data_IF_308558807710
#
_entry.id   IF_308558807710
#
_cell.length_a   1.000
_cell.length_b   1.000
_cell.length_c   1.000
_cell.angle_alpha   90.00
_cell.angle_beta   90.00
_cell.angle_gamma   90.00
#
_symmetry.space_group_name_H-M   'P 1'
#
loop_
_entity.id
_entity.type
_entity.pdbx_description
1 polymer ?
#
# COMPACT_ATOMS: atom_id res chain seq x y z
N UNK A 1 22.33 26.83 10.95
CA UNK A 1 21.51 26.14 11.09
C UNK A 1 20.60 26.64 9.69
N UNK A 2 20.52 25.86 8.47
CA UNK A 2 19.82 25.71 7.49
C UNK A 2 18.14 25.55 7.66
N UNK A 3 17.69 25.67 8.17
CA UNK A 3 16.06 25.51 7.43
C UNK A 3 16.00 24.95 5.94
N UNK A 4 15.94 23.88 6.14
CA UNK A 4 15.33 23.36 4.47
C UNK A 4 14.22 24.13 4.68
N UNK A 5 13.93 24.89 3.38
CA UNK A 5 13.01 25.39 2.70
C UNK A 5 12.17 23.99 2.47
N UNK A 6 10.96 23.84 2.83
CA UNK A 6 9.91 22.51 2.81
C UNK A 6 9.13 23.35 1.43
N UNK A 7 9.83 23.14 0.13
CA UNK A 7 9.05 24.17 -1.01
C UNK A 7 7.42 23.43 -1.02
N UNK A 8 6.91 25.30 -1.71
CA UNK A 8 5.78 24.85 -1.78
C UNK A 8 5.15 24.05 -2.24
N UNK A 9 4.07 23.29 -1.75
CA UNK A 9 2.94 22.47 -2.60
C UNK A 9 2.09 22.30 -2.75
N UNK A 10 0.84 21.41 -3.11
CA UNK A 10 -0.43 21.70 -3.73
C UNK A 10 -1.10 21.62 -2.29
N UNK A 11 -2.53 21.78 -2.77
CA UNK A 11 -3.29 21.97 -2.02
C UNK A 11 -4.45 20.77 -2.86
N UNK A 12 -4.52 19.68 -2.43
CA UNK A 12 -5.74 18.92 -2.76
C UNK A 12 -6.43 18.30 -2.28
N UNK A 13 -7.68 17.27 -2.28
CA UNK A 13 -8.28 16.57 -1.83
C UNK A 13 -8.24 16.90 -0.38
N UNK A 14 -8.06 18.02 -0.14
CA UNK A 14 -8.20 18.70 1.49
C UNK A 14 -7.00 18.48 2.44
N UNK A 15 -6.12 18.25 1.68
CA UNK A 15 -4.72 17.86 2.29
C UNK A 15 -3.66 18.87 1.45
N UNK A 16 -2.87 19.31 2.47
CA UNK A 16 -1.92 20.47 2.73
C UNK A 16 -0.76 19.30 1.88
N UNK A 17 -0.26 19.93 0.75
CA UNK A 17 1.02 18.16 -0.02
C UNK A 17 2.31 18.72 -0.26
N UNK A 18 3.55 18.58 0.83
CA UNK A 18 4.76 19.35 0.25
C UNK A 18 5.06 18.42 -1.25
N UNK A 19 5.62 19.42 -1.73
CA UNK A 19 6.47 19.44 -3.02
C UNK A 19 6.99 17.90 -3.29
N UNK A 20 8.12 17.75 -1.92
CA UNK A 20 8.98 16.35 -2.14
C UNK A 20 8.30 15.29 -2.24
N UNK A 21 6.78 15.38 -1.72
CA UNK A 21 5.51 13.75 -1.82
C UNK A 21 5.26 14.14 -3.23
N UNK A 22 4.81 15.43 -3.88
CA UNK A 22 4.04 15.33 -5.15
C UNK A 22 5.42 14.59 -6.18
N UNK A 23 6.72 15.39 -6.25
CA UNK A 23 7.50 15.19 -6.99
C UNK A 23 7.85 13.65 -7.09
N UNK A 24 7.84 13.17 -6.23
CA UNK A 24 8.44 11.98 -5.59
C UNK A 24 7.24 10.70 -6.49
N UNK A 25 6.01 11.05 -6.01
CA UNK A 25 5.04 10.71 -7.23
C UNK A 25 4.76 10.43 -8.16
N UNK A 26 4.56 11.87 -8.77
CA UNK A 26 5.09 12.01 -10.01
C UNK A 26 5.95 11.30 -10.96
N UNK A 27 7.18 11.72 -10.12
CA UNK A 27 8.03 10.58 -10.49
C UNK A 27 8.15 8.89 -10.85
N UNK A 28 7.21 8.75 -10.06
CA UNK A 28 7.05 7.28 -9.41
C UNK A 28 6.06 6.49 -10.89
N UNK A 29 4.83 7.32 -10.96
CA UNK A 29 3.82 7.74 -12.15
C UNK A 29 4.83 7.52 -13.57
N UNK A 30 5.81 7.92 -13.27
CA UNK A 30 6.18 8.38 -14.82
C UNK A 30 7.08 7.32 -15.55
N UNK A 31 8.00 6.70 -14.11
CA UNK A 31 8.62 6.14 -14.40
C UNK A 31 8.26 4.22 -14.74
N UNK A 32 7.10 4.01 -14.02
CA UNK A 32 6.25 2.55 -13.94
C UNK A 32 4.85 2.58 -15.11
N UNK A 33 4.49 3.69 -15.18
CA UNK A 33 3.33 3.97 -15.94
C UNK A 33 2.05 3.49 -15.19
N UNK A 34 2.27 3.38 -14.16
CA UNK A 34 0.90 3.37 -12.91
C UNK A 34 0.30 4.84 -12.60
N UNK A 35 -0.57 4.92 -12.90
CA UNK A 35 -1.91 6.21 -12.53
C UNK A 35 -1.23 7.25 -11.89
N UNK A 36 -1.30 8.41 -11.91
CA UNK A 36 -0.95 9.42 -11.01
C UNK A 36 -1.89 9.18 -9.75
N UNK A 37 -2.85 9.52 -10.27
CA UNK A 37 -4.23 10.26 -9.36
C UNK A 37 -4.34 8.50 -8.48
N UNK A 38 -3.94 7.37 -9.11
CA UNK A 38 -4.19 6.51 -8.24
C UNK A 38 -3.51 6.37 -7.08
N UNK A 39 -2.02 6.84 -7.08
CA UNK A 39 -1.19 6.54 -6.19
C UNK A 39 -0.87 7.84 -5.46
N UNK A 40 -1.91 9.05 -5.68
CA UNK A 40 -1.70 10.10 -5.09
C UNK A 40 -2.98 9.37 -3.77
N UNK A 41 -4.60 9.13 -4.60
CA UNK A 41 -5.44 8.45 -3.77
C UNK A 41 -4.74 7.42 -2.51
N UNK A 42 -3.54 6.78 -2.92
CA UNK A 42 -3.25 5.54 -1.69
C UNK A 42 -2.64 6.16 -1.19
N UNK A 43 -1.75 7.53 -1.04
CA UNK A 43 -0.99 7.84 -0.09
C UNK A 43 -1.58 8.93 0.54
N UNK A 44 -2.43 9.45 0.34
CA UNK A 44 -3.60 9.79 1.01
C UNK A 44 -4.21 9.11 2.14
N UNK A 45 -4.80 7.92 1.66
CA UNK A 45 -5.22 6.52 2.18
C UNK A 45 -4.66 6.21 3.27
N UNK A 46 -3.55 5.97 3.16
CA UNK A 46 -2.43 5.59 4.17
C UNK A 46 -1.85 6.67 4.95
N UNK A 47 -1.67 7.94 4.60
CA UNK A 47 -0.95 8.25 5.71
C UNK A 47 -1.62 10.03 5.88
N UNK A 48 -2.46 10.36 5.11
CA UNK A 48 -2.07 11.49 4.75
C UNK A 48 -1.48 12.48 3.76
N UNK A 49 -0.75 11.57 3.08
CA UNK A 49 0.75 12.40 2.60
C UNK A 49 1.69 12.43 3.95
N UNK A 50 1.89 12.18 4.72
CA UNK A 50 2.43 12.32 5.99
C UNK A 50 3.74 10.92 5.84
N UNK A 51 4.91 11.58 5.43
CA UNK A 51 5.91 10.43 5.19
C UNK A 51 6.63 9.77 6.56
N UNK A 52 6.20 10.41 7.37
CA UNK A 52 6.83 9.91 8.68
C UNK A 52 5.71 9.08 9.77
N UNK A 53 4.00 8.76 8.66
CA UNK A 53 3.34 8.13 9.47
C UNK A 53 3.99 6.86 10.11
N UNK A 54 3.26 6.42 11.08
CA UNK A 54 3.59 5.17 11.79
C UNK A 54 2.52 4.53 12.88
N UNK A 55 2.19 3.02 12.24
CA UNK A 55 1.27 2.54 12.99
C UNK A 55 1.74 1.96 14.56
N UNK A 56 0.99 2.05 15.26
CA UNK A 56 0.60 1.76 16.54
C UNK A 56 0.37 0.23 16.78
N UNK A 57 0.10 -0.20 15.89
CA UNK A 57 -0.76 -1.35 16.26
C UNK A 57 0.20 -2.71 15.11
N UNK A 58 1.03 -1.82 14.19
CA UNK A 58 1.95 -3.22 13.19
C UNK A 58 3.23 -2.43 12.77
N UNK A 59 3.98 -3.16 12.07
CA UNK A 59 4.77 -2.40 11.43
C UNK A 59 5.28 -1.55 10.46
N UNK A 60 3.60 -1.33 9.71
CA UNK A 60 3.19 -0.08 9.10
C UNK A 60 4.58 1.42 9.16
N UNK A 61 4.77 2.06 8.25
CA UNK A 61 5.39 3.40 8.27
C UNK A 61 5.58 3.91 6.97
N UNK A 62 6.06 5.15 6.97
CA UNK A 62 6.15 5.78 5.62
C UNK A 62 4.49 6.28 5.00
N UNK A 63 4.71 7.19 4.07
CA UNK A 63 3.94 7.73 3.01
C UNK A 63 2.68 6.23 2.86
N UNK A 64 3.28 5.39 2.31
CA UNK A 64 2.41 4.23 1.92
C UNK A 64 1.83 3.38 2.69
N UNK A 65 2.18 3.50 4.03
CA UNK A 65 2.12 2.86 5.06
C UNK A 65 2.58 1.28 5.20
N UNK A 66 3.62 0.62 4.07
CA UNK A 66 4.03 -0.25 4.16
C UNK A 66 4.68 -1.13 5.49
N UNK A 67 4.13 -2.46 5.47
CA UNK A 67 4.40 -3.41 6.59
C UNK A 67 6.02 -3.81 6.30
N UNK A 68 6.79 -4.38 7.33
CA UNK A 68 8.20 -4.54 7.11
C UNK A 68 8.46 -5.76 5.44
N UNK A 69 7.75 -6.89 5.53
CA UNK A 69 8.27 -7.90 4.62
C UNK A 69 7.57 -7.52 3.41
N UNK A 70 6.65 -7.08 3.43
CA UNK A 70 6.48 -6.57 2.04
C UNK A 70 6.97 -5.66 1.63
N UNK A 71 7.73 -4.65 1.93
CA UNK A 71 8.93 -3.67 1.76
C UNK A 71 10.19 -4.22 1.68
N UNK A 72 10.54 -5.03 2.67
CA UNK A 72 11.28 -5.67 2.17
C UNK A 72 11.65 -6.64 0.53
N UNK A 73 10.58 -7.02 0.43
CA UNK A 73 10.24 -7.99 -0.69
C UNK A 73 10.18 -7.15 -2.37
N UNK A 74 9.81 -5.92 -1.96
CA UNK A 74 9.47 -4.72 -2.77
C UNK A 74 10.98 -4.60 -3.33
N UNK A 75 11.82 -3.91 -1.95
CA UNK A 75 13.39 -3.62 -2.29
C UNK A 75 14.00 -4.49 -2.63
N UNK A 76 13.71 -5.70 -2.54
CA UNK A 76 14.19 -6.79 -2.93
C UNK A 76 14.36 -6.92 -4.61
N UNK A 77 13.08 -6.83 -4.91
CA UNK A 77 13.16 -6.76 -5.96
C UNK A 77 12.93 -5.78 -7.14
N UNK A 78 12.69 -4.76 -6.63
CA UNK A 78 13.07 -3.30 -7.89
C UNK A 78 13.93 -2.44 -6.51
N UNK A 79 14.89 -2.54 -6.34
CA UNK A 79 15.68 -1.81 -5.56
C UNK A 79 17.22 -1.67 -6.16
N UNK A 80 17.42 -2.30 -6.98
CA UNK A 80 18.60 -2.01 -8.03
C UNK A 80 18.32 -1.13 -9.10
N UNK A 81 16.82 -0.64 -9.23
CA UNK A 81 16.85 0.32 -10.91
C UNK A 81 16.08 1.49 -10.16
N UNK A 82 16.29 1.60 -8.60
CA UNK A 82 16.32 2.83 -7.64
C UNK A 82 17.57 2.56 -7.01
N UNK A 83 18.69 2.99 -7.61
CA UNK A 83 19.75 2.97 -6.78
C UNK A 83 19.92 2.29 -5.14
N UNK A 84 19.29 0.97 -5.28
CA UNK A 84 19.30 0.73 -3.75
C UNK A 84 19.94 -0.55 -4.02
N UNK A 85 20.77 -1.10 -5.03
CA UNK A 85 21.23 -2.59 -5.61
C UNK A 85 22.17 -3.28 -4.51
N UNK A 86 22.90 -2.82 -3.97
CA UNK A 86 23.61 -2.84 -2.66
C UNK A 86 22.54 -3.55 -1.48
N UNK A 87 21.69 -2.39 -0.87
CA UNK A 87 20.65 -2.97 0.12
C UNK A 87 19.70 -4.22 -0.43
N UNK A 88 19.75 -4.01 -1.53
CA UNK A 88 18.56 -5.22 -2.31
C UNK A 88 19.58 -6.82 -2.20
N UNK A 89 20.69 -6.45 -2.29
CA UNK A 89 21.11 -7.47 -2.78
C UNK A 89 21.81 -8.21 -0.79
N UNK A 90 21.41 -7.50 0.19
CA UNK A 90 21.61 -8.16 1.37
C UNK A 90 20.42 -8.69 2.14
N UNK A 91 19.02 -8.30 1.04
CA UNK A 91 17.79 -8.79 1.87
C UNK A 91 18.13 -10.42 1.42
N UNK A 92 17.73 -11.46 2.07
CA UNK A 92 17.71 -12.83 2.01
C UNK A 92 16.29 -12.96 2.50
N UNK A 93 16.16 -14.47 1.82
CA UNK A 93 14.87 -15.39 2.20
C UNK A 93 15.75 -16.33 3.22
N UNK A 94 14.95 -16.41 4.23
CA UNK A 94 15.25 -17.42 5.44
C UNK A 94 14.14 -18.57 5.23
N UNK A 95 14.94 -19.71 6.01
CA UNK A 95 13.70 -21.25 5.82
C UNK A 95 12.54 -21.25 5.94
N UNK A 96 12.36 -19.74 6.55
CA UNK A 96 11.06 -20.15 7.17
C UNK A 96 10.18 -19.07 5.84
N UNK A 97 10.88 -18.57 5.42
CA UNK A 97 9.82 -17.83 4.15
C UNK A 97 9.85 -16.50 3.94
N UNK A 98 10.43 -16.33 5.31
CA UNK A 98 10.25 -14.30 5.79
C UNK A 98 12.09 -13.99 5.44
N UNK A 99 12.00 -12.83 4.74
CA UNK A 99 12.77 -11.62 4.28
C UNK A 99 13.51 -11.46 5.44
N UNK A 100 14.99 -11.24 5.49
CA UNK A 100 15.79 -10.74 6.72
C UNK A 100 17.19 -10.18 5.99
N UNK A 101 17.62 -9.04 6.82
CA UNK A 101 19.05 -8.74 6.94
C UNK A 101 19.56 -8.81 7.95
N UNK A 102 20.85 -9.68 7.68
CA UNK A 102 21.59 -10.06 8.82
C UNK A 102 22.19 -8.86 10.15
N UNK A 103 22.59 -7.68 9.12
CA UNK A 103 22.75 -6.63 9.94
C UNK A 103 21.82 -5.77 10.13
N UNK A 104 22.03 -5.94 11.43
CA UNK A 104 20.78 -4.69 12.45
C UNK A 104 20.78 -3.47 11.97
N UNK A 105 22.14 -2.88 11.95
CA UNK A 105 22.22 -1.16 11.43
C UNK A 105 21.77 -0.92 10.00
N UNK A 106 21.80 -2.02 9.04
CA UNK A 106 21.27 -1.87 7.45
C UNK A 106 20.34 -2.24 7.56
N UNK A 107 19.19 -2.86 8.39
CA UNK A 107 17.94 -3.68 8.50
C UNK A 107 17.07 -2.49 8.55
N UNK A 108 18.00 -1.49 9.25
CA UNK A 108 17.04 -0.45 10.15
C UNK A 108 16.99 0.99 9.58
N UNK A 109 17.84 0.91 8.82
CA UNK A 109 18.38 1.95 7.34
C UNK A 109 17.25 1.28 5.97
N UNK A 110 17.25 -0.04 5.50
CA UNK A 110 16.23 -0.25 4.95
C UNK A 110 14.95 0.21 5.32
N UNK A 111 14.50 -0.15 6.18
CA UNK A 111 13.18 0.29 6.64
C UNK A 111 12.80 1.34 6.80
N UNK A 112 13.94 2.70 7.35
CA UNK A 112 13.31 3.95 7.60
C UNK A 112 13.47 4.61 6.25
N UNK A 113 13.78 4.23 5.00
CA UNK A 113 13.80 4.34 3.68
C UNK A 113 12.47 4.53 3.33
N UNK A 114 11.13 4.15 4.08
CA UNK A 114 9.89 4.43 3.53
C UNK A 114 9.39 5.33 4.79
N UNK A 115 10.19 6.32 4.92
CA UNK A 115 10.06 7.50 5.16
C UNK A 115 10.33 8.50 4.39
N UNK A 116 11.46 8.27 3.11
CA UNK A 116 11.23 8.99 2.13
C UNK A 116 10.68 9.17 1.13
N UNK A 117 9.97 10.12 0.68
CA UNK A 117 8.80 10.02 -0.13
C UNK A 117 9.38 9.87 -1.49
N UNK A 118 10.48 10.04 -2.34
CA UNK A 118 10.47 9.83 -3.77
C UNK A 118 10.90 8.12 -3.36
N UNK A 119 11.59 7.64 -2.62
CA UNK A 119 12.03 6.07 -2.78
C UNK A 119 10.67 5.45 -2.42
N UNK A 120 9.57 5.80 -1.06
CA UNK A 120 8.40 5.18 -0.98
C UNK A 120 7.17 5.17 -2.18
N UNK A 121 7.40 6.16 -2.76
CA UNK A 121 6.87 6.09 -3.97
C UNK A 121 6.87 5.39 -5.37
N UNK A 122 8.41 5.68 -5.25
CA UNK A 122 8.31 4.47 -6.40
C UNK A 122 8.30 2.99 -5.88
N UNK A 123 8.90 2.65 -5.07
CA UNK A 123 8.57 1.44 -4.17
C UNK A 123 6.97 0.91 -4.15
N UNK A 124 6.26 1.58 -4.47
CA UNK A 124 4.75 1.64 -4.20
C UNK A 124 4.39 1.45 -5.73
N UNK A 125 4.65 2.31 -6.49
CA UNK A 125 4.47 2.34 -8.10
C UNK A 125 5.22 0.88 -8.39
N UNK A 126 5.87 0.42 -8.07
CA UNK A 126 6.21 -0.66 -8.64
C UNK A 126 5.77 -2.12 -7.85
N UNK A 127 4.89 -1.61 -6.75
CA UNK A 127 4.36 -2.98 -6.15
C UNK A 127 3.02 -2.92 -6.38
N UNK A 128 2.56 -1.64 -7.26
CA UNK A 128 1.44 -1.64 -7.91
C UNK A 128 1.25 -2.21 -9.52
N UNK A 129 2.69 -2.03 -9.82
CA UNK A 129 2.40 -2.53 -11.17
C UNK A 129 3.10 -3.69 -11.22
N UNK A 130 3.41 -4.57 -10.58
CA UNK A 130 3.68 -5.89 -9.86
C UNK A 130 1.83 -6.74 -10.24
N UNK A 131 1.87 -5.99 -9.18
CA UNK A 131 -0.18 -6.46 -9.55
C UNK A 131 -0.94 -5.99 -10.62
N UNK A 132 -0.87 -5.22 -11.35
CA UNK A 132 -1.39 -5.25 -12.72
C UNK A 132 -1.10 -6.39 -13.45
N UNK A 133 0.25 -6.27 -13.78
CA UNK A 133 0.95 -7.41 -14.55
C UNK A 133 0.25 -8.74 -14.12
N UNK A 134 0.56 -9.39 -12.47
CA UNK A 134 -0.30 -10.56 -12.35
C UNK A 134 -2.11 -10.67 -12.62
N UNK A 135 -2.43 -9.23 -12.39
CA UNK A 135 -3.96 -9.15 -12.68
C UNK A 135 -4.47 -9.62 -13.78
N UNK A 136 -3.59 -9.16 -15.07
CA UNK A 136 -3.86 -9.25 -16.16
C UNK A 136 -3.84 -10.22 -16.76
N UNK A 137 -2.72 -11.30 -16.68
CA UNK A 137 -1.98 -12.08 -16.76
C UNK A 137 -3.33 -13.16 -16.43
N UNK A 138 -4.07 -13.04 -15.39
CA UNK A 138 -4.86 -13.64 -14.56
C UNK A 138 -6.23 -13.68 -14.88
N UNK A 139 -6.74 -12.24 -15.17
CA UNK A 139 -7.98 -11.98 -16.07
C UNK A 139 -7.95 -12.13 -17.24
N UNK A 140 -6.95 -12.14 -18.16
CA UNK A 140 -7.18 -11.77 -19.68
C UNK A 140 -7.99 -10.24 -20.23
N UNK A 141 -7.57 -9.41 -19.54
CA UNK A 141 -7.95 -8.02 -20.04
C UNK A 141 -7.31 -7.05 -18.74
N UNK A 142 -7.09 -5.59 -19.50
CA UNK A 142 -6.90 -4.81 -18.77
C UNK A 142 -7.38 -4.69 -17.02
N UNK A 143 -6.36 -4.06 -16.70
CA UNK A 143 -6.80 -3.52 -15.11
C UNK A 143 -7.36 -2.35 -14.94
N UNK A 144 -8.24 -2.16 -14.25
CA UNK A 144 -8.55 -0.79 -13.85
C UNK A 144 -8.12 -0.54 -12.82
N UNK A 145 -8.20 0.86 -11.96
CA UNK A 145 -7.92 1.38 -11.16
C UNK A 145 -8.26 0.52 -9.52
N UNK A 146 -9.37 0.32 -9.68
CA UNK A 146 -10.23 -0.31 -8.79
C UNK A 146 -10.30 -1.78 -8.65
N UNK A 147 -9.58 -2.24 -9.64
CA UNK A 147 -8.78 -3.60 -9.26
C UNK A 147 -8.12 -3.76 -8.98
N UNK A 148 -6.83 -3.02 -8.98
CA UNK A 148 -5.71 -2.47 -8.17
C UNK A 148 -5.94 -2.47 -6.86
N UNK A 149 -6.94 -1.61 -6.71
CA UNK A 149 -7.25 -1.45 -4.88
C UNK A 149 -7.72 -2.55 -3.88
N UNK A 150 -8.58 -3.16 -4.88
CA UNK A 150 -8.91 -4.38 -4.23
C UNK A 150 -7.64 -5.88 -4.12
N UNK A 151 -6.31 -5.53 -5.01
CA UNK A 151 -5.71 -6.25 -4.70
C UNK A 151 -5.40 -5.21 -3.67
N UNK A 152 -4.51 -4.20 -3.49
CA UNK A 152 -4.46 -3.83 -2.44
C UNK A 152 -5.62 -4.63 -1.07
N UNK A 153 -6.62 -4.16 -1.38
CA UNK A 153 -7.50 -4.51 -0.40
C UNK A 153 -7.68 -5.91 0.23
N UNK A 154 -7.75 -6.87 -0.44
CA UNK A 154 -7.73 -8.14 -0.41
C UNK A 154 -6.35 -9.24 -0.67
N UNK A 155 -4.99 -9.11 -0.94
CA UNK A 155 -4.28 -9.24 -1.36
C UNK A 155 -4.59 -10.23 -3.07
N UNK A 156 -3.55 -10.24 -3.66
CA UNK A 156 -3.77 -10.44 -5.17
C UNK A 156 -4.25 -11.82 -5.71
N UNK A 157 -4.78 -12.62 -4.85
CA UNK A 157 -5.11 -13.96 -4.48
C UNK A 157 -6.73 -13.64 -4.66
N UNK A 158 -6.84 -12.84 -3.11
CA UNK A 158 -8.32 -12.58 -2.78
C UNK A 158 -8.46 -11.35 -4.39
N UNK A 159 -8.52 -10.84 -4.69
CA UNK A 159 -8.73 -10.14 -5.74
C UNK A 159 -9.18 -10.38 -7.48
N UNK A 160 -8.28 -11.22 -7.37
CA UNK A 160 -8.58 -12.15 -8.78
C UNK A 160 -9.20 -13.00 -8.36
N UNK A 161 -9.89 -13.78 -6.90
CA UNK A 161 -11.07 -14.89 -6.53
C UNK A 161 -12.22 -13.82 -7.00
N UNK A 162 -12.07 -12.85 -6.56
CA UNK A 162 -13.38 -11.64 -6.39
C UNK A 162 -13.64 -11.36 -8.17
N UNK A 163 -12.70 -10.63 -8.91
CA UNK A 163 -12.68 -10.12 -9.90
C UNK A 163 -13.14 -11.93 -11.17
N UNK A 164 -12.66 -12.89 -10.95
CA UNK A 164 -13.06 -14.08 -11.84
C UNK A 164 -14.39 -14.72 -10.99
N UNK A 165 -14.85 -14.96 -9.92
CA UNK A 165 -16.30 -14.65 -9.78
C UNK A 165 -17.26 -13.94 -10.23
N UNK A 166 -16.92 -12.35 -9.96
CA UNK A 166 -17.70 -10.96 -10.21
C UNK A 166 -18.04 -11.44 -12.41
N UNK A 167 -17.28 -11.61 -13.25
CA UNK A 167 -17.14 -11.97 -14.30
C UNK A 167 -18.21 -13.25 -14.63
N UNK A 168 -18.12 -14.44 -13.66
CA UNK A 168 -18.73 -15.71 -14.23
C UNK A 168 -20.39 -15.17 -13.15
N UNK A 169 -20.51 -14.40 -12.15
CA UNK A 169 -21.84 -14.38 -11.50
C UNK A 169 -21.51 -13.02 -10.85
N UNK A 170 -21.99 -11.93 -11.20
CA UNK A 170 -21.90 -10.56 -10.54
C UNK A 170 -22.86 -10.68 -9.57
N UNK A 171 -24.21 -11.23 -9.30
CA UNK A 171 -24.92 -11.32 -8.41
C UNK A 171 -24.66 -12.04 -7.06
N UNK A 172 -23.68 -12.87 -7.48
CA UNK A 172 -22.86 -13.78 -6.32
C UNK A 172 -22.82 -12.77 -4.84
N UNK A 173 -22.99 -13.28 -3.88
CA UNK A 173 -23.51 -12.89 -2.47
C UNK A 173 -21.49 -12.77 -2.12
N UNK A 174 -21.42 -11.51 -1.80
CA UNK A 174 -19.86 -11.09 -1.57
C UNK A 174 -19.13 -11.74 -0.44
N UNK A 175 -20.36 -12.10 0.52
CA UNK A 175 -20.35 -12.35 2.00
C UNK A 175 -19.66 -13.87 1.83
N UNK A 176 -20.18 -14.65 0.91
CA UNK A 176 -20.58 -16.52 0.31
C UNK A 176 -18.84 -16.29 0.06
N UNK A 177 -18.53 -15.84 -0.78
CA UNK A 177 -16.89 -15.78 -1.43
C UNK A 177 -16.39 -15.66 -0.40
N UNK A 178 -16.17 -14.47 0.83
CA UNK A 178 -15.01 -14.04 1.61
C UNK A 178 -15.44 -13.88 2.85
N UNK A 179 -16.34 -15.20 3.69
CA UNK A 179 -17.08 -14.91 4.68
C UNK A 179 -15.90 -14.24 6.01
N UNK A 180 -15.16 -14.53 6.05
CA UNK A 180 -13.92 -13.64 7.12
C UNK A 180 -14.10 -12.82 6.77
N UNK A 181 -13.63 -12.14 5.82
CA UNK A 181 -13.68 -10.70 5.24
C UNK A 181 -15.15 -9.94 5.94
N UNK A 182 -16.05 -10.79 5.30
CA UNK A 182 -16.93 -9.96 5.79
C UNK A 182 -17.65 -9.98 7.32
N UNK A 183 -17.63 -10.92 8.04
CA UNK A 183 -17.61 -10.80 9.48
C UNK A 183 -16.74 -9.58 9.56
N UNK A 184 -15.45 -9.67 9.14
CA UNK A 184 -14.83 -7.92 9.59
C UNK A 184 -14.93 -6.99 9.24
N UNK A 185 -15.52 -6.86 8.06
CA UNK A 185 -16.19 -5.74 7.34
C UNK A 185 -17.66 -5.71 6.80
N UNK A 186 -18.32 -5.54 8.20
CA UNK A 186 -19.94 -5.74 7.57
C UNK A 186 -20.24 -4.77 6.92
N UNK A 187 -19.86 -3.41 6.93
CA UNK A 187 -20.41 -1.95 6.53
C UNK A 187 -20.12 -2.36 4.69
N UNK A 188 -19.31 -3.02 4.15
CA UNK A 188 -18.30 -3.10 2.78
C UNK A 188 -19.59 -4.72 2.49
N UNK A 189 -19.31 -5.50 2.97
CA UNK A 189 -20.57 -7.08 2.85
C UNK A 189 -21.90 -6.88 2.49
N UNK A 190 -22.55 -6.42 4.15
CA UNK A 190 -24.17 -6.06 4.12
C UNK A 190 -24.26 -4.68 4.07
N UNK A 191 -25.66 -4.63 3.71
CA UNK A 191 -26.71 -3.83 3.82
C UNK A 191 -27.03 -3.43 5.28
N UNK A 192 -27.75 -2.00 5.52
CA UNK A 192 -28.19 -1.38 7.16
C UNK A 192 -29.43 -2.97 7.09
N UNK A 193 -29.71 -2.84 6.30
CA UNK A 193 -31.01 -4.58 6.55
C UNK A 193 -30.33 -5.54 6.88
N UNK A 194 -29.74 -5.65 6.82
CA UNK A 194 -28.62 -7.11 7.65
C UNK A 194 -28.31 -7.93 5.82
N UNK A 195 -28.74 -7.74 4.69
CA UNK A 195 -28.98 -8.36 3.74
C UNK A 195 -27.40 -7.99 2.87
N UNK A 196 -26.99 -9.21 2.54
CA UNK A 196 -25.38 -9.38 1.99
C UNK A 196 -25.88 -8.63 0.81
N UNK A 197 -24.63 -7.74 0.26
CA UNK A 197 -23.94 -7.18 -0.90
C UNK A 197 -23.63 -8.07 -2.27
N UNK A 198 -24.09 -8.47 -3.34
CA UNK A 198 -23.30 -9.02 -4.59
C UNK A 198 -21.76 -8.54 -4.38
N UNK A 199 -21.47 -9.02 -5.83
CA UNK A 199 -19.92 -8.80 -6.05
C UNK A 199 -20.35 -7.48 -6.71
N UNK A 200 -20.81 -7.59 -7.53
CA UNK A 200 -21.19 -6.07 -8.34
C UNK A 200 -21.27 -5.04 -7.56
N UNK A 201 -22.34 -5.04 -6.30
CA UNK A 201 -22.68 -4.33 -5.68
C UNK A 201 -21.52 -3.39 -4.55
N UNK A 202 -20.21 -4.65 -4.25
CA UNK A 202 -19.16 -4.47 -3.44
C UNK A 202 -18.38 -3.93 -4.59
N UNK A 203 -17.98 -4.06 -5.71
CA UNK A 203 -17.49 -3.27 -6.78
C UNK A 203 -17.76 -1.56 -7.04
N UNK A 204 -19.02 -1.77 -7.40
CA UNK A 204 -19.45 -0.49 -7.65
C UNK A 204 -19.12 0.65 -6.22
N UNK A 205 -19.15 0.09 -5.19
CA UNK A 205 -18.77 0.84 -4.25
C UNK A 205 -17.27 1.16 -4.17
N UNK A 206 -15.79 0.28 -4.57
CA UNK A 206 -14.99 0.89 -4.38
C UNK A 206 -15.00 1.52 -5.63
N UNK A 207 -15.07 1.15 -6.43
CA UNK A 207 -15.39 2.21 -7.79
C UNK A 207 -15.84 3.43 -7.57
N UNK A 208 -16.99 3.59 -7.21
CA UNK A 208 -17.77 5.55 -6.81
C UNK A 208 -16.50 5.61 -6.13
N UNK A 209 -16.15 4.95 -4.79
CA UNK A 209 -14.70 5.89 -4.41
C UNK A 209 -13.69 5.96 -4.62
N UNK A 210 -13.47 5.34 -5.42
CA UNK A 210 -11.58 5.41 -5.97
C UNK A 210 -11.82 5.97 -7.26
N UNK A 211 -12.67 6.65 -7.81
CA UNK A 211 -13.00 7.67 -8.66
C UNK A 211 -13.09 9.03 -8.13
N UNK A 212 -13.98 9.24 -7.64
CA UNK A 212 -14.12 10.36 -6.65
C UNK A 212 -12.74 10.36 -5.89
N UNK A 213 -11.81 10.02 -5.29
CA UNK A 213 -10.54 9.64 -4.45
C UNK A 213 -9.60 10.66 -5.69
N UNK A 214 -9.68 9.64 -6.99
CA UNK A 214 -8.57 10.37 -7.77
C UNK A 214 -8.90 11.16 -8.35
N UNK A 215 -10.28 11.74 -8.87
CA UNK A 215 -10.87 13.24 -9.21
C UNK A 215 -10.10 14.41 -8.12
N UNK A 216 -10.10 13.71 -7.21
CA UNK A 216 -9.60 15.17 -6.51
C UNK A 216 -7.95 15.73 -6.43
N UNK A 217 -7.15 14.88 -7.69
CA UNK A 217 -5.72 14.64 -7.53
C UNK A 217 -5.39 15.40 -9.47
N UNK A 218 -6.54 15.61 -10.32
CA UNK A 218 -6.57 14.81 -12.14
C UNK A 218 -5.57 16.17 -12.19
N UNK A 219 -6.07 17.08 -11.84
CA UNK A 219 -5.31 19.09 -12.08
C UNK A 219 -3.90 19.29 -11.70
N UNK A 220 -3.74 18.02 -10.86
CA UNK A 220 -2.06 18.03 -10.57
C UNK A 220 -1.31 17.38 -10.81
N UNK A 221 -1.35 16.12 -11.82
CA UNK A 221 -0.57 15.44 -12.83
C UNK A 221 0.07 16.17 -14.29
N UNK A 222 1.46 15.85 -14.03
CA UNK A 222 2.26 16.96 -14.89
C UNK A 222 2.50 18.43 -14.25
N UNK A 223 1.59 19.04 -13.38
CA UNK A 223 2.29 19.83 -12.83
C UNK A 223 3.69 19.89 -12.45
N UNK A 224 4.74 20.78 -12.29
CA UNK A 224 6.12 21.05 -11.68
C UNK A 224 6.21 21.95 -10.50
N UNK A 225 6.21 21.03 -9.42
CA UNK A 225 6.38 21.58 -7.88
C UNK A 225 7.68 22.01 -7.92
N UNK A 226 7.85 23.60 -7.22
CA UNK A 226 9.51 24.25 -7.17
C UNK A 226 10.00 23.53 -5.86
N UNK A 227 10.64 22.22 -5.91
CA UNK A 227 11.31 21.71 -5.21
C UNK A 227 12.46 20.49 -6.02
N UNK A 228 13.54 21.19 -4.90
CA UNK A 228 15.07 20.31 -5.98
C UNK A 228 15.03 18.80 -6.02
N UNK A 229 14.83 18.46 -7.20
CA UNK A 229 14.94 16.83 -7.92
C UNK A 229 16.13 16.18 -7.05
N UNK A 230 16.29 15.42 -5.92
CA UNK A 230 16.47 14.71 -5.24
C UNK A 230 17.43 13.55 -5.89
N UNK A 231 16.85 12.84 -7.25
CA UNK A 231 17.10 11.67 -7.93
C UNK A 231 18.48 11.90 -8.45
N UNK A 232 19.58 12.76 -8.36
CA UNK A 232 20.59 12.67 -8.72
C UNK A 232 22.07 12.47 -7.86
N UNK A 233 22.05 12.64 -6.85
CA UNK A 233 22.54 12.27 -5.58
C UNK A 233 22.57 11.85 -4.00
N UNK A 234 21.90 10.54 -4.32
CA UNK A 234 21.86 9.69 -3.32
C UNK A 234 23.29 9.47 -2.86
N UNK A 235 24.18 10.12 -3.40
CA UNK A 235 25.91 9.56 -2.95
C UNK A 235 26.16 10.33 -1.70
N UNK A 236 26.16 11.56 -1.19
CA UNK A 236 26.39 12.96 -1.01
C UNK A 236 26.21 13.01 0.71
N UNK A 237 25.14 12.71 1.01
CA UNK A 237 24.36 12.96 2.26
C UNK A 237 24.69 11.89 3.54
N UNK A 238 26.11 11.82 3.61
CA UNK A 238 26.43 11.37 4.84
C UNK A 238 26.91 12.37 5.90
N UNK A 239 25.98 12.94 6.76
CA UNK A 239 26.38 14.14 7.66
C UNK A 239 24.85 14.46 8.33
N UNK A 240 24.91 14.01 9.09
CA UNK A 240 24.40 14.61 11.41
C UNK A 240 22.63 14.73 10.94
N UNK A 241 22.21 13.82 11.64
CA UNK A 241 21.17 13.80 12.07
C UNK A 241 20.72 14.19 13.32
N UNK A 242 20.80 15.54 13.48
CA UNK A 242 20.32 15.88 14.72
C UNK A 242 18.85 16.05 15.53
N UNK A 243 18.15 15.41 16.65
CA UNK A 243 16.76 15.06 16.83
C UNK A 243 16.22 16.51 16.77
N UNK A 244 15.04 16.43 16.50
CA UNK A 244 13.89 17.61 17.25
C UNK A 244 12.54 16.75 18.03
N UNK A 245 12.37 16.44 19.16
CA UNK A 245 11.07 16.22 19.26
C UNK A 245 10.30 17.21 19.11
N UNK A 246 8.77 17.21 18.73
CA UNK A 246 7.65 17.76 18.78
C UNK A 246 6.12 17.24 18.85
N UNK A 247 6.18 17.11 20.33
CA UNK A 247 4.54 16.57 20.29
C UNK A 247 3.59 17.08 19.68
N UNK A 248 2.60 15.94 19.12
CA UNK A 248 1.58 16.80 18.38
C UNK A 248 0.63 16.03 18.23
N UNK A 249 -0.21 15.19 18.64
CA UNK A 249 -0.94 14.11 18.32
C UNK A 249 -2.21 14.82 18.15
N UNK A 250 -2.84 14.24 17.17
CA UNK A 250 -4.32 15.01 16.66
C UNK A 250 -4.61 13.72 15.45
N UNK A 251 -5.11 12.23 16.16
CA UNK A 251 -5.58 11.42 15.86
C UNK A 251 -6.98 11.34 16.30
N UNK A 252 -7.49 12.13 15.66
CA UNK A 252 -9.83 11.87 16.27
C UNK A 252 -10.48 12.32 15.23
N UNK A 253 -10.20 11.64 13.64
CA UNK A 253 -11.75 11.85 13.20
C UNK A 253 -12.05 11.08 12.25
N UNK A 254 -12.98 9.76 12.62
CA UNK A 254 -13.40 8.69 12.16
C UNK A 254 -14.28 9.31 11.21
N UNK A 255 -14.23 9.69 10.21
CA UNK A 255 -15.08 10.11 8.69
C UNK A 255 -16.25 8.59 8.96
N UNK A 256 -17.37 9.56 9.25
CA UNK A 256 -18.38 8.75 8.86
C UNK A 256 -18.90 7.88 7.32
N UNK A 257 -18.08 6.25 7.44
CA UNK A 257 -17.96 5.63 6.30
C UNK A 257 -16.69 4.68 6.47
N UNK A 258 -16.51 3.95 7.53
CA UNK A 258 -15.61 3.00 7.97
C UNK A 258 -14.97 2.49 6.72
N UNK A 259 -13.93 2.78 6.20
CA UNK A 259 -12.93 2.08 5.55
C UNK A 259 -11.61 1.96 6.04
N UNK A 260 -10.92 0.57 5.89
CA UNK A 260 -10.20 0.28 7.03
C UNK A 260 -8.92 0.81 6.59
N UNK A 261 -8.04 1.46 7.66
CA UNK A 261 -6.77 1.29 7.74
C UNK A 261 -5.62 -0.33 6.98
N UNK A 262 -4.73 0.09 6.39
CA UNK A 262 -3.84 -0.84 5.78
C UNK A 262 -3.47 -2.03 6.89
N UNK A 263 -3.97 -1.99 8.25
CA UNK A 263 -3.75 -2.67 9.10
C UNK A 263 -5.28 -3.61 9.44
N UNK A 264 -6.02 -3.27 9.10
CA UNK A 264 -7.36 -3.99 9.09
C UNK A 264 -7.13 -5.18 7.56
N UNK A 265 -6.21 -4.58 6.80
CA UNK A 265 -5.80 -5.23 5.56
C UNK A 265 -5.44 -6.53 5.72
N UNK A 266 -4.07 -6.46 6.35
CA UNK A 266 -3.32 -7.40 6.63
C UNK A 266 -4.04 -8.59 7.48
N UNK A 267 -5.11 -7.93 7.99
CA UNK A 267 -5.43 -9.50 8.76
C UNK A 267 -6.89 -9.96 7.69
N UNK A 268 -7.00 -9.54 6.54
CA UNK A 268 -7.67 -9.79 5.25
C UNK A 268 -7.09 -10.52 4.24
N UNK A 269 -5.64 -10.58 4.39
CA UNK A 269 -4.83 -11.16 3.08
C UNK A 269 -4.60 -12.65 3.28
N UNK A 270 -4.62 -12.67 5.07
CA UNK A 270 -4.06 -14.40 5.67
C UNK A 270 -5.44 -15.42 5.70
N UNK A 271 -6.80 -14.94 4.89
CA UNK A 271 -7.34 -16.38 4.76
C UNK A 271 -7.16 -17.46 3.50
N UNK A 272 -7.16 -18.56 4.24
CA UNK A 272 -6.96 -19.77 3.28
C UNK A 272 -8.36 -20.04 2.55
N UNK A 273 -8.25 -19.49 1.20
CA UNK A 273 -9.89 -20.18 0.77
C UNK A 273 -9.21 -21.67 0.68
N UNK A 274 -10.52 -22.04 0.49
CA UNK A 274 -10.57 -24.20 0.94
C UNK A 274 -10.29 -24.53 -0.64
N UNK A 275 -9.35 -25.52 -0.50
CA UNK A 275 -8.99 -26.19 -1.58
C UNK A 275 -8.25 -25.75 -3.21
N UNK A 276 -7.38 -25.70 -3.30
CA UNK A 276 -6.33 -25.69 -4.38
C UNK A 276 -4.68 -25.83 -3.47
N UNK A 277 -4.08 -27.28 -4.34
CA UNK A 277 -2.46 -27.63 -4.17
C UNK A 277 -2.31 -27.27 -5.34
N UNK A 278 -1.61 -25.75 -5.62
CA UNK A 278 -0.94 -25.43 -6.61
C UNK A 278 0.40 -25.17 -5.95
N UNK A 279 1.57 -25.32 -6.29
CA UNK A 279 2.74 -25.32 -5.57
C UNK A 279 3.30 -24.24 -6.54
N UNK A 280 3.68 -23.02 -5.97
CA UNK A 280 4.16 -21.54 -6.46
C UNK A 280 4.20 -20.65 -6.06
N UNK A 281 2.69 -20.31 -4.89
CA UNK A 281 2.43 -19.16 -4.78
C UNK A 281 2.51 -19.17 -2.81
N UNK A 282 2.61 -20.09 -2.34
CA UNK A 282 3.35 -20.51 -0.55
C UNK A 282 4.16 -18.99 0.15
N UNK A 283 4.71 -18.58 -0.74
CA UNK A 283 5.79 -17.21 -0.12
C UNK A 283 5.21 -16.83 0.27
N UNK A 284 4.13 -15.91 -0.20
CA UNK A 284 3.56 -14.76 0.58
C UNK A 284 2.84 -15.15 1.59
N UNK A 285 1.31 -15.97 1.96
CA UNK A 285 0.26 -16.04 2.54
C UNK A 285 0.68 -16.87 4.23
N UNK A 286 2.43 -17.75 4.37
CA UNK A 286 3.00 -17.94 5.22
C UNK A 286 2.94 -17.00 6.62
N UNK A 287 3.48 -15.80 6.18
CA UNK A 287 3.95 -14.64 7.07
C UNK A 287 2.61 -14.11 7.93
N UNK A 288 1.76 -14.84 7.69
CA UNK A 288 0.04 -14.04 8.10
C UNK A 288 -0.24 -14.90 9.19
N UNK A 289 0.02 -16.00 9.78
CA UNK A 289 -1.06 -17.27 9.70
C UNK A 289 -0.91 -16.83 11.35
N UNK A 290 0.78 -16.40 12.10
CA UNK A 290 0.99 -16.84 13.34
C UNK A 290 0.67 -15.26 14.36
N UNK A 291 -0.21 -14.05 14.12
CA UNK A 291 -0.21 -13.50 15.06
C UNK A 291 -1.64 -13.23 15.65
N UNK A 292 -1.99 -14.06 15.22
CA UNK A 292 -3.60 -14.25 16.18
C UNK A 292 -3.82 -15.88 16.63
N UNK A 293 -2.79 -16.24 17.39
CA UNK A 293 -2.76 -17.06 18.27
C UNK A 293 -2.85 -16.63 19.91
N UNK A 294 -3.98 -16.03 20.25
CA UNK A 294 -3.49 -15.46 21.93
C UNK A 294 -4.08 -16.57 22.39
N UNK A 295 -3.11 -17.04 23.71
CA UNK A 295 -2.74 -17.89 24.91
C UNK A 295 -4.76 -18.01 25.41
N UNK A 296 -5.13 -18.90 25.88
CA UNK A 296 -5.98 -19.36 26.92
C UNK A 296 -5.24 -19.37 28.09
N UNK A 297 -5.63 -18.43 28.66
CA UNK A 297 -5.60 -18.61 30.53
C UNK A 297 -6.42 -19.28 30.98
N UNK A 298 -5.68 -20.70 31.88
CA UNK A 298 -6.17 -21.33 32.65
C UNK A 298 -6.37 -20.40 34.22
#
# INVERSE_FOLDING_TARGET
MAASSIGLGAQAGGYEIRADVLNGIQQASTNTGVDFAYLMAQAAKESGFNPDAKSKASSAAGLYQFVEQTWLSVVRKHGAEHGLGDMAAKIKLGEDGKLRVADSALRKEILDLRRDPAIAAAMAAEHAADNQERLEAKLDRAVQPTDLYLAHFLGLKGATSFLGAMEKDAKQGGADLFPKAAAANKSIFYRADGSQRTLQEIYDRFESRMVSEMAAYDDLEGTSFAGETVLADVRSSRGNAGGVSGDGAIFGQTSPGGVLSPLMLVTLASLPTGRDRDEGIAEHNSLFNRATVGNPVA
#
